data_IF_233502445111
#
_entry.id   IF_233502445111
#
_cell.length_a   1.000
_cell.length_b   1.000
_cell.length_c   1.000
_cell.angle_alpha   90.00
_cell.angle_beta   90.00
_cell.angle_gamma   90.00
#
_symmetry.space_group_name_H-M   'P 1'
#
loop_
_entity.id
_entity.type
_entity.pdbx_description
1 polymer ?
#
# COMPACT_ATOMS: atom_id res chain seq x y z
N UNK A 1 1.51 47.17 50.33
CA UNK A 1 0.15 46.36 51.64
C UNK A 1 0.50 45.08 51.88
N UNK A 2 1.30 44.16 52.65
CA UNK A 2 1.41 43.18 53.18
C UNK A 2 0.13 42.34 53.12
N UNK A 3 0.67 40.65 53.22
CA UNK A 3 -0.46 39.83 53.75
C UNK A 3 0.20 38.48 52.47
N UNK A 4 0.88 37.52 53.29
CA UNK A 4 0.85 36.63 54.23
C UNK A 4 -0.68 35.80 53.89
N UNK A 5 -0.47 34.69 53.30
CA UNK A 5 -0.19 33.62 53.93
C UNK A 5 -0.62 32.27 55.30
N UNK A 6 -1.50 31.43 54.74
CA UNK A 6 -1.47 30.51 55.41
C UNK A 6 -1.73 28.77 54.52
N UNK A 7 -0.63 28.39 55.24
CA UNK A 7 -1.10 26.73 54.49
C UNK A 7 -2.20 26.07 55.53
N UNK A 8 -2.40 25.13 54.47
CA UNK A 8 -3.41 23.85 55.61
C UNK A 8 -3.13 22.58 55.24
N UNK A 9 -2.62 22.27 55.91
CA UNK A 9 -2.35 20.73 56.09
C UNK A 9 -3.46 19.40 56.06
N UNK A 10 -4.03 18.78 55.14
CA UNK A 10 -5.66 17.61 55.38
C UNK A 10 -4.70 16.57 55.13
N UNK A 11 -4.67 16.00 56.27
CA UNK A 11 -3.72 14.49 56.07
C UNK A 11 -5.11 13.64 56.09
N UNK A 12 -5.60 12.76 55.04
CA UNK A 12 -6.65 11.91 54.96
C UNK A 12 -6.02 10.55 54.79
N UNK A 13 -6.07 9.61 56.04
CA UNK A 13 -5.98 7.97 56.05
C UNK A 13 -7.40 7.34 55.71
N UNK A 14 -7.23 6.73 54.77
CA UNK A 14 -8.16 5.98 53.63
C UNK A 14 -7.58 4.90 53.52
N UNK A 15 -7.60 3.89 54.05
CA UNK A 15 -7.44 2.48 54.08
C UNK A 15 -8.42 1.74 53.18
N UNK A 16 -8.28 1.60 51.34
CA UNK A 16 -9.26 0.70 50.85
C UNK A 16 -8.43 -0.29 50.14
N UNK A 17 -8.36 -1.78 50.51
CA UNK A 17 -8.02 -2.85 50.37
C UNK A 17 -9.08 -3.03 49.36
N UNK A 18 -8.69 -2.81 47.88
CA UNK A 18 -9.49 -2.70 46.56
C UNK A 18 -8.62 -3.73 45.47
N UNK A 19 -9.01 -5.33 45.46
CA UNK A 19 -8.42 -6.29 45.36
C UNK A 19 -8.55 -5.98 43.23
N UNK A 20 -7.76 -5.05 42.89
CA UNK A 20 -7.69 -4.32 41.15
C UNK A 20 -6.92 -5.74 41.02
N UNK A 21 -7.29 -6.67 40.28
CA UNK A 21 -7.02 -7.50 39.07
C UNK A 21 -6.41 -6.58 37.97
N UNK A 22 -5.13 -6.23 38.15
CA UNK A 22 -3.75 -5.42 37.07
C UNK A 22 -4.21 -5.86 36.01
N UNK A 23 -5.62 -5.97 34.99
CA UNK A 23 -4.67 -6.50 33.78
C UNK A 23 -3.45 -6.37 33.04
N UNK A 24 -2.60 -7.00 33.60
CA UNK A 24 -0.83 -6.64 31.91
C UNK A 24 -1.07 -6.34 31.28
N UNK A 25 -1.13 -5.34 31.39
CA UNK A 25 -0.76 -4.76 29.63
C UNK A 25 0.27 -5.48 28.72
N UNK A 26 -0.14 -6.20 28.14
CA UNK A 26 0.94 -7.26 27.35
C UNK A 26 2.09 -6.66 26.28
N UNK A 27 3.33 -6.44 26.62
CA UNK A 27 3.42 -5.41 25.82
C UNK A 27 4.19 -5.94 24.94
N UNK A 28 3.78 -5.50 23.54
CA UNK A 28 3.96 -5.97 22.29
C UNK A 28 5.26 -5.68 21.75
N UNK A 29 6.26 -5.68 21.52
CA UNK A 29 7.54 -5.35 20.38
C UNK A 29 7.90 -5.32 19.14
N UNK A 30 8.14 -5.03 18.55
CA UNK A 30 8.20 -4.98 16.74
C UNK A 30 9.67 -5.76 16.77
N UNK A 31 9.61 -6.68 15.73
CA UNK A 31 10.80 -7.76 15.57
C UNK A 31 11.59 -6.87 14.66
N UNK A 32 12.99 -7.27 14.41
CA UNK A 32 13.99 -6.17 13.62
C UNK A 32 13.93 -7.08 12.65
N UNK A 33 13.74 -8.62 12.44
CA UNK A 33 14.27 -9.25 11.58
C UNK A 33 12.55 -8.97 10.36
N UNK A 34 11.32 -9.52 10.77
CA UNK A 34 10.58 -9.33 9.85
C UNK A 34 9.75 -8.17 10.04
N UNK A 35 9.87 -6.96 10.69
CA UNK A 35 9.04 -5.88 11.37
C UNK A 35 7.62 -6.33 11.69
N UNK A 36 7.52 -7.71 12.02
CA UNK A 36 6.19 -7.78 12.98
C UNK A 36 6.40 -7.70 14.14
N UNK A 37 4.86 -7.23 14.83
CA UNK A 37 4.29 -7.25 16.02
C UNK A 37 3.90 -8.38 16.74
N UNK A 38 5.34 -8.34 17.95
CA UNK A 38 5.08 -9.88 18.55
C UNK A 38 4.93 -9.65 19.88
N UNK A 39 4.35 -10.30 20.79
CA UNK A 39 4.30 -10.15 22.46
C UNK A 39 5.81 -9.95 23.10
N UNK A 40 6.15 -9.58 23.78
CA UNK A 40 7.70 -8.84 24.34
C UNK A 40 8.11 -10.83 25.24
N UNK A 41 7.50 -11.25 25.12
CA UNK A 41 7.77 -12.94 25.75
C UNK A 41 7.50 -13.66 24.72
N UNK A 42 7.15 -13.39 23.40
CA UNK A 42 7.95 -14.75 22.30
C UNK A 42 8.40 -14.02 21.55
N UNK A 43 9.16 -13.26 21.43
CA UNK A 43 10.29 -12.27 20.89
C UNK A 43 11.53 -13.73 19.98
N UNK A 44 11.95 -14.21 21.29
CA UNK A 44 12.91 -14.93 21.14
C UNK A 44 12.38 -16.46 20.31
N UNK A 45 11.36 -17.04 20.53
CA UNK A 45 11.22 -18.19 19.94
C UNK A 45 10.81 -17.64 18.43
N UNK A 46 9.87 -16.38 17.96
CA UNK A 46 9.83 -15.99 16.54
C UNK A 46 11.35 -15.52 16.11
N UNK A 47 12.56 -15.01 16.75
CA UNK A 47 13.58 -15.05 16.09
C UNK A 47 14.00 -16.45 15.86
N UNK A 48 13.76 -17.16 16.56
CA UNK A 48 14.79 -18.74 16.13
C UNK A 48 13.87 -19.25 15.16
N UNK A 49 12.57 -19.07 14.82
CA UNK A 49 11.57 -19.04 13.87
C UNK A 49 12.38 -18.66 12.28
N UNK A 50 12.65 -17.66 12.30
CA UNK A 50 12.86 -16.63 11.55
C UNK A 50 14.18 -17.16 11.06
N UNK A 51 15.20 -16.79 11.39
CA UNK A 51 16.48 -17.75 11.56
C UNK A 51 16.71 -18.87 10.94
N UNK A 52 16.17 -20.43 11.26
CA UNK A 52 15.96 -21.39 10.46
C UNK A 52 15.28 -21.38 9.28
N UNK A 53 14.69 -20.57 9.07
CA UNK A 53 14.08 -19.87 8.02
C UNK A 53 14.91 -20.01 6.74
N UNK A 54 15.65 -18.93 7.33
CA UNK A 54 16.90 -18.86 5.80
C UNK A 54 17.85 -19.15 6.24
N UNK A 55 18.11 -20.84 6.73
CA UNK A 55 19.29 -21.66 6.87
C UNK A 55 19.10 -22.90 5.87
N UNK A 56 17.49 -23.34 5.79
CA UNK A 56 17.43 -24.39 4.32
C UNK A 56 17.04 -24.09 3.44
N UNK A 57 17.64 -23.32 2.55
CA UNK A 57 17.33 -23.69 1.53
C UNK A 57 18.96 -24.35 0.63
N UNK A 58 18.65 -25.63 0.95
CA UNK A 58 18.32 -26.80 0.07
C UNK A 58 18.28 -28.25 0.30
N UNK A 59 17.12 -28.77 -0.63
CA UNK A 59 16.97 -30.00 -0.47
C UNK A 59 15.56 -30.29 -0.18
N UNK A 60 14.68 -30.77 -1.38
CA UNK A 60 13.50 -31.86 -1.59
C UNK A 60 11.96 -31.68 -0.65
N UNK A 61 11.12 -32.00 -1.88
CA UNK A 61 10.04 -32.55 -1.72
C UNK A 61 9.31 -33.21 -0.60
N UNK A 62 8.20 -33.42 0.29
CA UNK A 62 7.74 -33.74 0.97
C UNK A 62 7.02 -33.35 2.43
N UNK A 63 6.49 -32.61 2.68
CA UNK A 63 5.87 -32.64 3.90
C UNK A 63 3.93 -32.17 3.85
N UNK A 64 3.44 -33.09 3.37
CA UNK A 64 2.05 -32.52 3.77
C UNK A 64 1.84 -31.93 5.18
N UNK A 65 1.23 -31.20 5.73
CA UNK A 65 0.68 -31.00 6.73
C UNK A 65 -0.85 -31.26 6.73
N UNK A 66 -1.30 -31.72 7.38
CA UNK A 66 -2.95 -32.41 7.36
C UNK A 66 -3.52 -31.28 7.89
N UNK A 67 -4.80 -30.55 7.14
CA UNK A 67 -5.25 -29.82 7.94
C UNK A 67 -6.41 -30.59 8.30
N UNK A 68 -7.24 -29.82 9.78
CA UNK A 68 -8.05 -30.33 10.57
C UNK A 68 -9.33 -30.83 9.85
N UNK A 69 -9.71 -32.11 9.82
CA UNK A 69 -11.03 -32.31 8.67
C UNK A 69 -12.28 -31.92 9.58
N UNK A 70 -12.78 -30.95 9.53
CA UNK A 70 -14.32 -30.66 9.87
C UNK A 70 -15.51 -31.79 9.19
N UNK A 71 -15.58 -32.49 10.17
CA UNK A 71 -16.50 -33.66 10.58
C UNK A 71 -18.01 -32.97 9.80
N UNK A 72 -18.38 -33.23 8.52
CA UNK A 72 -19.85 -33.19 8.16
C UNK A 72 -20.49 -34.05 7.64
N UNK A 73 -21.56 -34.68 8.90
CA UNK A 73 -22.17 -35.58 8.97
C UNK A 73 -23.09 -35.94 7.50
N UNK A 74 -22.53 -36.49 7.12
CA UNK A 74 -23.06 -36.92 5.69
C UNK A 74 -24.13 -37.93 6.25
N UNK A 75 -25.56 -38.06 6.21
CA UNK A 75 -26.29 -39.03 6.26
C UNK A 75 -26.37 -40.00 4.85
N UNK A 76 -26.23 -40.83 5.11
CA UNK A 76 -26.40 -41.90 3.60
C UNK A 76 -27.96 -42.58 4.08
N UNK A 77 -28.88 -42.18 3.19
CA UNK A 77 -30.07 -42.59 2.90
C UNK A 77 -29.70 -44.01 1.73
N UNK A 78 -29.74 -45.09 2.48
CA UNK A 78 -29.97 -46.54 1.36
C UNK A 78 -31.35 -46.41 1.33
N UNK A 79 -31.55 -46.24 -0.29
CA UNK A 79 -33.05 -46.82 -0.83
C UNK A 79 -32.73 -47.89 -1.87
N UNK A 80 -32.87 -49.11 -1.18
CA UNK A 80 -32.86 -50.34 -2.43
C UNK A 80 -34.57 -50.09 -3.15
N UNK A 81 -34.49 -50.55 -4.46
CA UNK A 81 -35.51 -51.11 -5.21
C UNK A 81 -35.59 -51.06 -6.77
N UNK A 82 -35.34 -52.32 -7.03
CA UNK A 82 -35.82 -53.01 -8.80
C UNK A 82 -36.41 -52.00 -9.86
N UNK A 83 -35.51 -52.98 -11.00
CA UNK A 83 -36.24 -52.48 -12.24
C UNK A 83 -37.79 -52.16 -12.81
N UNK A 84 -38.06 -51.42 -13.46
CA UNK A 84 -39.28 -51.64 -14.03
C UNK A 84 -39.23 -50.54 -15.52
N UNK A 85 -39.93 -50.65 -16.94
CA UNK A 85 -39.77 -51.05 -17.42
C UNK A 85 -40.02 -49.28 -18.27
N UNK A 86 -39.87 -49.02 -20.01
CA UNK A 86 -40.00 -48.13 -20.62
C UNK A 86 -41.69 -48.29 -20.98
N UNK A 87 -42.21 -47.10 -21.10
CA UNK A 87 -43.22 -46.81 -22.10
C UNK A 87 -42.68 -45.53 -22.70
N UNK A 88 -42.90 -45.85 -24.42
CA UNK A 88 -43.05 -44.65 -25.01
C UNK A 88 -44.57 -44.27 -25.45
N UNK A 89 -44.85 -43.14 -25.38
CA UNK A 89 -45.54 -42.03 -26.31
C UNK A 89 -46.06 -40.74 -26.10
N UNK A 90 -46.39 -40.08 -27.06
CA UNK A 90 -47.05 -38.90 -27.24
C UNK A 90 -48.12 -38.13 -26.43
N UNK A 91 -47.14 -36.56 -25.82
CA UNK A 91 -48.70 -36.32 -24.69
C UNK A 91 -47.91 -35.10 -24.28
N UNK A 92 -48.84 -34.10 -25.17
CA UNK A 92 -48.97 -32.73 -24.42
C UNK A 92 -48.32 -32.22 -23.52
N UNK A 93 -47.44 -30.87 -23.53
CA UNK A 93 -47.12 -29.87 -22.58
C UNK A 93 -48.19 -29.91 -21.17
N UNK A 94 -47.86 -30.53 -20.41
CA UNK A 94 -48.57 -29.61 -18.87
C UNK A 94 -47.53 -29.16 -17.84
N UNK A 95 -47.28 -27.63 -17.76
CA UNK A 95 -46.29 -27.44 -16.73
C UNK A 95 -46.99 -26.94 -15.72
N UNK A 96 -46.54 -28.10 -14.86
CA UNK A 96 -47.04 -27.98 -13.46
C UNK A 96 -46.21 -29.76 -12.76
N UNK A 97 -45.29 -28.30 -11.56
CA UNK A 97 -44.67 -29.61 -10.64
C UNK A 97 -42.95 -29.17 -10.79
N UNK A 98 -42.55 -28.58 -10.35
CA UNK A 98 -41.28 -28.26 -9.07
C UNK A 98 -40.65 -29.77 -9.40
N UNK A 99 -39.81 -29.48 -9.94
CA UNK A 99 -38.66 -29.89 -9.65
C UNK A 99 -37.28 -29.64 -10.75
N UNK A 100 -37.24 -28.13 -10.51
CA UNK A 100 -36.53 -27.57 -11.33
C UNK A 100 -35.43 -26.61 -10.63
N UNK A 101 -34.43 -27.12 -9.33
CA UNK A 101 -33.28 -26.66 -8.88
C UNK A 101 -32.69 -27.57 -9.99
N UNK A 102 -32.48 -26.90 -11.18
CA UNK A 102 -31.24 -27.54 -12.20
C UNK A 102 -30.10 -27.30 -11.39
N UNK A 103 -29.19 -28.02 -10.99
CA UNK A 103 -28.08 -28.07 -10.02
C UNK A 103 -26.96 -26.33 -10.55
N UNK A 104 -27.37 -25.60 -10.20
CA UNK A 104 -26.64 -24.12 -10.16
C UNK A 104 -25.14 -24.99 -9.55
N UNK A 105 -24.68 -25.16 -10.50
CA UNK A 105 -22.88 -25.22 -10.21
C UNK A 105 -22.47 -23.89 -9.71
N UNK A 106 -22.77 -23.57 -8.48
CA UNK A 106 -21.84 -22.11 -7.86
C UNK A 106 -20.67 -22.28 -7.82
N UNK A 107 -20.08 -22.16 -9.59
CA UNK A 107 -19.10 -22.22 -9.59
C UNK A 107 -18.49 -21.11 -9.07
N UNK A 108 -17.65 -21.71 -7.84
CA UNK A 108 -16.93 -20.53 -6.99
C UNK A 108 -15.53 -20.40 -7.96
N UNK A 109 -16.02 -18.88 -8.28
CA UNK A 109 -14.64 -18.22 -9.35
C UNK A 109 -13.96 -17.65 -8.26
N UNK A 110 -12.91 -18.44 -8.70
CA UNK A 110 -11.93 -18.00 -8.07
C UNK A 110 -11.36 -16.69 -7.48
N UNK A 111 -11.39 -16.22 -6.80
CA UNK A 111 -11.57 -14.13 -6.87
C UNK A 111 -10.72 -13.76 -7.32
N UNK A 112 -10.53 -13.95 -8.62
CA UNK A 112 -8.83 -13.54 -8.98
C UNK A 112 -9.05 -12.15 -9.53
N UNK A 113 -8.68 -11.51 -7.85
CA UNK A 113 -7.52 -10.95 -7.93
C UNK A 113 -8.01 -9.17 -8.44
N UNK A 114 -9.24 -8.94 -8.39
CA UNK A 114 -9.84 -7.72 -8.94
C UNK A 114 -11.59 -7.16 -7.77
N UNK A 115 -11.11 -6.27 -7.43
CA UNK A 115 -12.17 -5.69 -6.66
C UNK A 115 -12.44 -4.19 -6.92
N UNK A 116 -13.74 -4.27 -7.48
CA UNK A 116 -14.37 -2.84 -7.49
C UNK A 116 -15.17 -2.13 -6.18
N UNK A 117 -14.71 -0.89 -6.24
CA UNK A 117 -15.12 -0.02 -4.96
C UNK A 117 -15.56 1.30 -5.24
N UNK A 118 -16.55 1.28 -4.52
CA UNK A 118 -17.19 3.48 -5.34
C UNK A 118 -16.05 4.26 -4.04
N UNK A 119 -15.91 5.77 -4.53
CA UNK A 119 -15.23 6.00 -3.32
C UNK A 119 -16.26 6.55 -2.41
N UNK A 120 -15.55 6.48 -1.84
CA UNK A 120 -16.80 7.29 -0.45
C UNK A 120 -15.83 8.77 0.21
N UNK A 121 -16.67 9.51 -0.33
CA UNK A 121 -16.54 11.36 0.56
C UNK A 121 -16.17 11.44 2.00
N UNK A 122 -15.22 11.07 2.39
CA UNK A 122 -15.01 11.79 3.77
C UNK A 122 -15.58 13.14 3.57
N UNK A 123 -16.63 13.95 4.59
CA UNK A 123 -17.02 15.02 4.39
C UNK A 123 -15.97 16.30 5.34
N UNK A 124 -15.47 15.33 6.03
CA UNK A 124 -14.09 16.53 6.72
C UNK A 124 -12.47 16.08 6.58
N UNK A 125 -11.49 16.78 6.50
CA UNK A 125 -10.47 16.17 6.83
C UNK A 125 -10.16 15.57 8.57
N UNK A 126 -10.81 16.26 9.38
CA UNK A 126 -10.79 15.51 10.63
C UNK A 126 -11.62 13.94 10.73
N UNK A 127 -12.29 13.54 9.65
CA UNK A 127 -12.67 12.57 10.29
C UNK A 127 -11.82 11.43 9.66
N UNK A 128 -10.97 11.34 8.28
CA UNK A 128 -9.70 10.70 7.95
C UNK A 128 -8.88 10.65 8.59
N UNK A 129 -8.48 12.00 9.89
CA UNK A 129 -7.69 12.05 10.66
C UNK A 129 -7.84 11.63 12.07
N UNK A 130 -9.01 11.37 12.73
CA UNK A 130 -9.84 10.27 13.65
C UNK A 130 -9.68 8.79 13.27
N UNK A 131 -9.46 8.38 11.98
CA UNK A 131 -9.75 7.53 11.94
C UNK A 131 -8.56 6.74 11.54
N UNK A 132 -7.78 6.98 10.94
CA UNK A 132 -6.52 7.21 10.52
C UNK A 132 -5.36 6.79 11.72
N UNK A 133 -4.55 6.05 11.76
CA UNK A 133 -3.57 6.10 12.78
C UNK A 133 -2.12 7.27 12.63
N UNK A 134 -2.27 7.46 13.69
CA UNK A 134 -1.32 8.88 13.76
C UNK A 134 0.06 8.64 13.38
N UNK A 135 0.53 7.30 14.00
CA UNK A 135 1.86 6.82 13.63
C UNK A 135 2.16 6.69 12.16
N UNK A 136 1.34 7.20 11.38
CA UNK A 136 1.54 6.35 9.96
C UNK A 136 1.94 8.13 9.48
N UNK A 137 3.05 8.48 8.54
CA UNK A 137 3.52 9.30 7.99
C UNK A 137 3.96 9.39 6.78
N UNK A 138 4.51 10.38 6.66
CA UNK A 138 5.16 10.33 4.49
C UNK A 138 4.79 9.43 3.41
N UNK A 139 4.97 9.04 2.55
CA UNK A 139 4.91 7.97 1.63
C UNK A 139 3.28 6.98 2.15
N UNK A 140 3.96 6.14 3.40
CA UNK A 140 2.48 5.51 3.49
C UNK A 140 1.52 5.90 4.48
N UNK A 141 1.27 7.01 4.44
CA UNK A 141 0.08 7.58 5.37
C UNK A 141 -1.06 8.20 3.41
N UNK A 142 0.05 8.45 2.81
CA UNK A 142 -0.45 9.42 1.30
C UNK A 142 -1.47 8.22 0.43
N UNK A 143 -0.27 6.82 0.61
CA UNK A 143 -0.59 5.70 -0.14
C UNK A 143 -1.22 4.52 0.49
N UNK A 144 -2.14 5.19 1.70
CA UNK A 144 -3.22 4.25 2.39
C UNK A 144 -4.36 5.29 2.19
N UNK A 145 -5.38 3.80 2.11
CA UNK A 145 -6.62 4.03 2.27
C UNK A 145 -7.78 3.20 3.19
N UNK A 146 -9.07 3.72 3.89
CA UNK A 146 -9.62 3.11 4.53
C UNK A 146 -11.06 2.42 4.00
N UNK A 147 -11.17 0.94 4.48
CA UNK A 147 -12.26 0.29 3.76
C UNK A 147 -12.83 -0.70 4.80
N UNK A 148 -13.89 -1.04 4.84
CA UNK A 148 -14.64 -2.03 5.74
C UNK A 148 -13.70 -3.18 6.05
N UNK A 149 -13.77 -3.49 7.47
CA UNK A 149 -13.36 -4.72 8.09
C UNK A 149 -13.67 -6.44 7.56
N UNK A 150 -15.35 -6.18 7.25
CA UNK A 150 -15.68 -7.19 6.86
C UNK A 150 -15.26 -7.37 5.51
N UNK A 151 -15.34 -6.32 4.36
CA UNK A 151 -15.39 -6.33 3.09
C UNK A 151 -13.45 -7.62 2.75
N UNK A 152 -12.32 -6.57 3.73
CA UNK A 152 -10.69 -7.11 3.99
C UNK A 152 -11.24 -9.08 3.65
N UNK A 153 -11.90 -9.12 4.79
CA UNK A 153 -12.32 -10.68 5.06
C UNK A 153 -12.91 -11.11 3.86
N UNK A 154 -14.12 -10.80 3.41
CA UNK A 154 -14.82 -11.10 2.00
C UNK A 154 -13.76 -11.88 1.00
N UNK A 155 -12.44 -10.60 0.55
CA UNK A 155 -11.67 -10.90 -0.22
C UNK A 155 -10.03 -11.59 0.16
N UNK A 156 -10.04 -12.26 1.46
CA UNK A 156 -9.08 -12.83 2.05
C UNK A 156 -8.13 -12.32 1.99
N UNK A 157 -8.23 -10.76 2.36
CA UNK A 157 -6.87 -10.18 2.32
C UNK A 157 -6.79 -9.74 3.71
N UNK A 158 -5.64 -9.45 3.98
CA UNK A 158 -5.08 -9.21 5.82
C UNK A 158 -5.06 -7.43 5.67
N UNK A 159 -5.46 -7.08 6.90
CA UNK A 159 -4.80 -5.43 7.57
C UNK A 159 -4.05 -5.22 6.60
N UNK A 160 -3.55 -3.84 5.86
CA UNK A 160 -1.89 -3.37 5.89
C UNK A 160 -1.91 -4.30 4.42
N UNK A 161 -3.06 -5.06 3.88
CA UNK A 161 -2.04 -5.14 2.98
C UNK A 161 -2.29 -4.51 1.37
N UNK A 162 -1.07 -4.78 0.45
CA UNK A 162 -1.22 -3.68 -0.42
C UNK A 162 -1.32 -4.24 -1.80
N UNK A 163 -2.15 -2.94 -2.71
CA UNK A 163 -3.19 -3.32 -3.49
C UNK A 163 -2.53 -2.74 -4.30
N UNK A 164 -2.70 -2.79 -5.94
CA UNK A 164 -2.59 -1.44 -7.08
C UNK A 164 -3.69 -1.38 -7.52
N UNK A 165 -4.30 -0.10 -7.82
CA UNK A 165 -5.39 1.10 -8.17
C UNK A 165 -5.53 0.24 -10.07
N UNK A 166 -6.28 -0.07 -10.47
CA UNK A 166 -6.32 0.03 -11.86
C UNK A 166 -7.21 0.94 -12.46
N UNK A 167 -6.80 1.41 -13.38
CA UNK A 167 -7.70 3.01 -14.58
C UNK A 167 -8.21 1.66 -15.87
N UNK A 168 -9.28 1.61 -15.62
CA UNK A 168 -9.97 1.40 -17.10
C UNK A 168 -10.65 2.22 -17.98
N UNK A 169 -9.84 3.94 -18.19
CA UNK A 169 -9.98 4.62 -19.16
C UNK A 169 -9.30 4.52 -20.12
N UNK A 170 -8.52 3.22 -20.19
CA UNK A 170 -8.18 2.84 -21.74
C UNK A 170 -8.15 1.89 -21.36
N UNK A 171 -8.51 1.36 -23.37
CA UNK A 171 -8.10 -0.10 -23.70
C UNK A 171 -7.52 -1.41 -23.11
N UNK A 172 -6.08 -0.41 -22.35
CA UNK A 172 -5.32 -1.57 -21.84
C UNK A 172 -5.66 -0.78 -20.00
N UNK A 173 -5.91 -1.77 -19.65
CA UNK A 173 -6.02 -1.32 -17.75
C UNK A 173 -4.27 -1.57 -17.48
N UNK A 174 -3.93 -0.27 -16.75
CA UNK A 174 -2.74 -0.03 -16.10
C UNK A 174 -2.55 0.36 -14.75
N UNK A 175 -1.86 0.19 -14.22
CA UNK A 175 -2.13 0.49 -12.50
C UNK A 175 -1.53 1.96 -12.79
N UNK A 176 -2.47 2.43 -12.02
CA UNK A 176 -2.28 3.89 -11.32
C UNK A 176 -1.61 4.26 -10.30
N UNK A 177 -1.63 3.35 -9.10
CA UNK A 177 -1.06 3.68 -7.86
C UNK A 177 -1.16 2.52 -7.30
N UNK A 178 -0.02 2.29 -6.04
CA UNK A 178 -0.42 1.46 -5.36
C UNK A 178 -1.06 1.94 -3.70
N UNK A 179 -1.85 1.37 -3.29
CA UNK A 179 -2.76 1.47 -1.99
C UNK A 179 -2.51 0.32 -0.94
N UNK A 180 -2.08 0.66 0.70
CA UNK A 180 -2.22 -0.09 1.61
C UNK A 180 -3.62 0.33 2.40
N UNK A 181 -4.64 -1.08 2.32
CA UNK A 181 -5.51 -0.75 3.14
C UNK A 181 -5.69 -1.01 4.30
N UNK A 182 -6.30 -0.06 4.70
CA UNK A 182 -6.34 0.24 6.61
C UNK A 182 -8.09 -0.44 7.05
N UNK A 183 -8.58 -1.27 8.22
CA UNK A 183 -9.89 -1.02 8.35
C UNK A 183 -10.16 -0.19 9.18
N UNK A 184 -11.32 0.52 8.74
CA UNK A 184 -12.09 1.35 9.45
C UNK A 184 -13.80 0.88 9.44
N UNK A 185 -14.22 0.88 10.10
CA UNK A 185 -15.65 0.29 10.51
C UNK A 185 -17.22 1.55 9.91
N UNK A 186 -16.34 2.52 9.92
CA UNK A 186 -16.96 3.87 9.80
C UNK A 186 -17.59 4.01 8.11
N UNK A 187 -16.43 2.85 7.05
CA UNK A 187 -16.32 3.41 6.24
C UNK A 187 -17.96 1.95 5.47
N UNK A 188 -18.70 2.27 4.79
CA UNK A 188 -19.58 1.59 4.30
C UNK A 188 -19.02 0.62 3.24
N UNK A 189 -19.70 -0.84 3.05
CA UNK A 189 -19.65 -1.99 2.77
C UNK A 189 -19.32 -1.89 1.35
N UNK A 190 -18.25 -1.98 0.46
CA UNK A 190 -17.93 -2.12 -0.97
C UNK A 190 -17.45 -0.54 -1.53
N UNK A 191 -17.28 0.20 -0.44
CA UNK A 191 -16.57 1.52 -0.35
C UNK A 191 -15.05 1.82 -0.27
N UNK A 192 -14.91 2.95 -0.48
CA UNK A 192 -13.14 3.37 0.15
C UNK A 192 -13.00 4.82 0.37
N UNK A 193 -12.18 5.16 0.82
CA UNK A 193 -12.27 6.14 1.80
C UNK A 193 -10.59 6.67 1.30
N UNK A 194 -10.21 7.25 0.24
CA UNK A 194 -8.30 7.95 0.03
C UNK A 194 -8.24 9.13 1.02
N UNK A 195 -7.06 9.79 1.04
CA UNK A 195 -6.85 10.89 1.81
C UNK A 195 -7.19 11.83 0.65
N UNK A 196 -7.41 13.15 1.46
CA UNK A 196 -7.58 14.17 0.35
C UNK A 196 -6.85 14.61 -0.49
N UNK A 197 -5.58 14.34 -0.27
CA UNK A 197 -4.31 14.93 -0.91
C UNK A 197 -3.99 13.68 -2.47
N UNK A 198 -5.03 12.57 -2.23
CA UNK A 198 -4.59 11.55 -3.31
C UNK A 198 -6.06 11.84 -3.89
N UNK A 199 -7.57 12.02 -3.44
CA UNK A 199 -8.72 12.12 -4.50
C UNK A 199 -8.47 12.61 -5.36
N UNK A 200 -7.35 13.79 -5.93
CA UNK A 200 -7.29 15.16 -6.56
C UNK A 200 -6.51 14.18 -7.32
N UNK A 201 -6.23 12.83 -8.04
CA UNK A 201 -5.93 11.92 -9.25
C UNK A 201 -6.76 10.64 -9.28
N UNK A 202 -7.75 10.81 -9.15
CA UNK A 202 -8.97 9.75 -9.15
C UNK A 202 -10.03 10.57 -10.06
N UNK A 203 -10.09 10.28 -11.75
CA UNK A 203 -11.30 11.38 -11.70
C UNK A 203 -12.78 9.77 -12.17
N UNK A 204 -12.57 8.87 -11.54
CA UNK A 204 -13.77 7.74 -11.46
C UNK A 204 -14.59 7.76 -10.01
N UNK A 205 -15.23 7.42 -10.73
CA UNK A 205 -16.09 7.08 -9.05
C UNK A 205 -15.81 5.52 -8.69
N UNK A 206 -15.83 4.66 -9.63
CA UNK A 206 -15.81 3.36 -9.55
C UNK A 206 -14.04 2.98 -9.38
N UNK A 207 -13.83 2.15 -8.40
CA UNK A 207 -12.24 2.18 -8.47
C UNK A 207 -11.44 0.65 -8.08
N UNK A 208 -10.72 0.16 -9.53
CA UNK A 208 -10.66 -1.05 -9.45
C UNK A 208 -9.56 -1.17 -8.67
N UNK A 209 -9.05 -2.29 -7.74
CA UNK A 209 -8.10 -2.91 -6.73
C UNK A 209 -7.67 -4.08 -6.97
N UNK A 210 -6.30 -4.79 -7.41
CA UNK A 210 -5.87 -5.94 -7.62
C UNK A 210 -5.05 -6.08 -6.58
N UNK A 211 -4.80 -7.27 -5.50
CA UNK A 211 -4.07 -7.92 -4.50
C UNK A 211 -2.66 -7.88 -4.98
N UNK A 212 -1.60 -7.01 -4.48
CA UNK A 212 0.33 -7.37 -4.97
C UNK A 212 0.43 -8.70 -4.36
N UNK A 213 0.14 -9.52 -5.32
CA UNK A 213 0.43 -11.22 -4.58
C UNK A 213 2.32 -10.83 -3.63
N UNK A 214 3.35 -10.47 -4.48
CA UNK A 214 4.55 -10.73 -4.57
C UNK A 214 5.35 -9.63 -4.61
N UNK A 215 6.03 -9.07 -3.52
CA UNK A 215 7.04 -8.12 -4.14
C UNK A 215 8.57 -8.09 -5.01
N UNK A 216 9.04 -7.18 -5.61
CA UNK A 216 10.16 -7.72 -6.33
C UNK A 216 11.62 -7.62 -4.79
N UNK A 217 12.54 -7.47 -5.38
CA UNK A 217 13.92 -6.92 -4.31
C UNK A 217 13.68 -5.75 -3.27
N UNK A 218 13.84 -5.52 -2.67
CA UNK A 218 14.07 -4.26 -2.14
C UNK A 218 15.01 -3.12 -2.42
N UNK A 219 14.32 -2.07 -2.76
CA UNK A 219 15.10 -0.98 -3.57
C UNK A 219 15.93 -0.51 -2.69
N UNK A 220 17.46 -0.49 -3.18
CA UNK A 220 18.43 -0.44 -2.03
C UNK A 220 19.29 1.06 -2.70
N UNK A 221 18.89 1.66 -3.73
CA UNK A 221 19.82 3.14 -4.01
C UNK A 221 18.56 3.87 -4.64
N UNK A 222 18.23 5.04 -4.74
CA UNK A 222 17.39 5.78 -5.05
C UNK A 222 17.63 7.16 -5.43
N UNK A 223 17.80 7.69 -6.52
CA UNK A 223 18.50 8.93 -6.70
C UNK A 223 17.28 9.46 -6.77
N UNK A 224 16.96 10.94 -6.67
CA UNK A 224 15.62 12.00 -6.83
C UNK A 224 16.51 13.41 -7.54
N UNK A 225 15.87 13.26 -8.88
CA UNK A 225 16.32 14.90 -9.33
C UNK A 225 15.36 15.83 -9.83
N UNK A 226 15.45 16.82 -8.89
CA UNK A 226 14.62 17.82 -9.13
C UNK A 226 13.47 17.76 -10.20
N UNK A 227 12.63 17.85 -10.61
CA UNK A 227 11.72 18.93 -12.19
C UNK A 227 11.59 19.66 -12.25
N UNK A 228 12.24 20.24 -12.35
CA UNK A 228 12.12 22.09 -12.74
C UNK A 228 11.03 22.18 -13.56
N UNK A 229 10.88 21.11 -14.38
CA UNK A 229 9.41 21.46 -15.48
C UNK A 229 7.65 21.46 -15.14
N UNK A 230 7.96 20.79 -13.85
CA UNK A 230 6.05 20.16 -13.26
C UNK A 230 6.33 21.72 -11.73
N UNK A 231 6.94 22.20 -11.66
CA UNK A 231 7.13 22.97 -10.36
C UNK A 231 6.60 24.41 -10.32
N UNK A 232 5.56 25.41 -9.40
CA UNK A 232 5.84 26.62 -9.18
C UNK A 232 6.56 27.24 -8.35
N UNK A 233 7.63 25.97 -8.04
CA UNK A 233 8.75 26.35 -6.82
C UNK A 233 9.71 27.37 -7.92
N UNK A 234 9.88 28.38 -6.93
CA UNK A 234 11.08 28.96 -7.47
C UNK A 234 12.63 28.35 -7.78
N UNK A 235 13.38 29.16 -8.41
CA UNK A 235 14.87 28.03 -7.80
C UNK A 235 15.49 28.44 -6.94
N UNK A 236 15.09 29.76 -6.38
CA UNK A 236 16.09 30.23 -5.08
C UNK A 236 15.53 29.15 -3.79
N UNK A 237 14.20 28.83 -3.60
CA UNK A 237 14.04 27.72 -2.94
C UNK A 237 14.19 26.45 -3.34
N UNK A 238 14.24 26.13 -4.41
CA UNK A 238 15.33 24.71 -4.68
C UNK A 238 17.09 24.73 -4.24
N UNK A 239 17.40 26.06 -4.65
CA UNK A 239 19.01 26.41 -4.02
C UNK A 239 19.06 26.20 -2.35
N UNK A 240 17.86 26.53 -2.20
CA UNK A 240 17.56 26.56 -0.27
C UNK A 240 17.28 25.27 0.51
N UNK A 241 17.07 24.45 -0.16
CA UNK A 241 16.34 22.99 -0.17
C UNK A 241 17.88 22.13 -0.37
N UNK A 242 18.28 22.14 -0.95
CA UNK A 242 19.93 21.93 -1.40
C UNK A 242 21.01 21.79 -0.22
N UNK A 243 20.86 22.76 0.03
CA UNK A 243 21.72 23.46 1.30
C UNK A 243 21.30 22.47 2.75
N UNK A 244 19.93 22.23 2.96
CA UNK A 244 19.55 21.34 3.88
C UNK A 244 20.08 19.91 4.05
N UNK A 245 20.75 20.03 4.76
CA UNK A 245 21.45 18.53 5.26
C UNK A 245 20.15 17.67 5.81
N UNK A 246 18.98 18.10 6.57
CA UNK A 246 18.11 17.49 7.33
C UNK A 246 16.64 17.22 6.41
N UNK A 247 17.05 17.72 5.11
CA UNK A 247 16.41 17.74 4.07
C UNK A 247 16.50 15.71 3.10
N UNK A 248 17.68 15.65 3.39
CA UNK A 248 17.81 14.21 2.98
C UNK A 248 17.12 13.05 4.00
N UNK A 249 17.29 13.74 5.19
CA UNK A 249 16.42 12.83 6.31
C UNK A 249 15.39 12.79 6.12
N UNK A 250 14.88 13.66 5.82
CA UNK A 250 13.57 14.03 5.86
C UNK A 250 12.92 13.00 4.52
N UNK A 251 13.34 12.84 3.44
CA UNK A 251 13.19 11.98 2.50
C UNK A 251 13.46 11.00 2.67
N UNK A 252 14.60 10.23 3.44
CA UNK A 252 14.47 8.61 3.70
C UNK A 252 13.32 8.37 4.61
N UNK A 253 13.03 9.07 5.65
CA UNK A 253 12.05 9.03 6.81
C UNK A 253 10.43 8.94 5.95
N UNK A 254 10.48 9.90 4.93
CA UNK A 254 9.27 10.10 4.59
C UNK A 254 8.94 9.03 3.43
N UNK A 255 10.00 8.36 3.00
CA UNK A 255 9.64 6.84 2.11
C UNK A 255 9.93 5.67 2.90
N UNK A 256 10.06 5.87 3.88
CA UNK A 256 10.07 4.78 5.11
C UNK A 256 9.07 3.64 5.02
N UNK A 257 9.34 2.60 4.48
CA UNK A 257 8.70 1.27 3.73
C UNK A 257 7.60 1.61 2.85
N UNK A 258 8.48 2.58 2.02
CA UNK A 258 7.24 2.70 0.56
C UNK A 258 6.82 1.64 0.11
N UNK A 259 6.30 1.66 -0.86
CA UNK A 259 5.54 0.24 -2.10
C UNK A 259 5.59 1.09 -3.23
N UNK A 260 6.45 1.25 -4.19
CA UNK A 260 6.92 1.71 -5.50
C UNK A 260 7.24 1.04 -6.55
N UNK A 261 5.92 1.37 -7.88
CA UNK A 261 6.73 0.80 -8.84
C UNK A 261 7.39 0.99 -9.73
N UNK A 262 8.43 -0.07 -9.85
CA UNK A 262 9.99 0.12 -10.71
C UNK A 262 9.98 0.91 -11.99
N UNK A 263 8.92 1.24 -12.63
CA UNK A 263 9.01 2.01 -13.93
C UNK A 263 8.33 3.46 -13.64
N UNK A 264 8.27 3.47 -12.44
CA UNK A 264 7.71 5.12 -11.92
C UNK A 264 8.48 6.45 -12.36
N UNK A 265 8.47 7.71 -12.94
CA UNK A 265 9.35 8.13 -13.72
C UNK A 265 9.50 9.37 -13.03
N UNK A 266 8.05 9.95 -12.01
CA UNK A 266 8.32 11.39 -11.41
C UNK A 266 7.48 10.87 -10.16
N UNK A 267 7.86 11.54 -8.60
CA UNK A 267 7.29 10.89 -7.82
C UNK A 267 7.27 12.90 -7.12
N UNK A 268 6.10 12.34 -6.29
CA UNK A 268 5.81 13.99 -5.31
C UNK A 268 5.88 13.76 -3.93
N UNK A 269 6.73 14.37 -3.42
CA UNK A 269 6.74 14.52 -1.70
C UNK A 269 6.31 15.96 -1.38
N UNK A 270 5.40 15.94 -0.47
CA UNK A 270 4.96 16.97 0.32
C UNK A 270 6.05 17.62 1.49
N UNK A 271 6.01 19.11 1.39
CA UNK A 271 7.26 19.11 2.38
C UNK A 271 6.73 20.65 3.01
N UNK A 272 6.53 20.78 3.96
CA UNK A 272 5.86 22.21 4.50
C UNK A 272 5.11 22.65 4.14
N UNK A 273 3.51 21.68 3.73
CA UNK A 273 2.45 21.74 2.90
C UNK A 273 2.89 22.41 1.30
N UNK A 274 4.19 22.33 0.68
CA UNK A 274 4.69 22.00 -0.57
C UNK A 274 4.57 21.00 -1.45
N UNK A 275 4.04 20.91 -2.80
CA UNK A 275 4.34 19.76 -3.52
C UNK A 275 5.59 19.85 -4.22
N UNK A 276 7.17 18.87 -4.07
CA UNK A 276 8.03 19.25 -4.45
C UNK A 276 7.83 17.86 -6.16
N UNK A 277 7.89 18.00 -6.35
CA UNK A 277 8.13 16.92 -7.95
C UNK A 277 9.84 16.81 -8.26
N UNK A 278 9.65 15.28 -8.07
CA UNK A 278 11.13 14.60 -8.10
C UNK A 278 10.94 13.84 -9.72
N UNK A 279 11.72 13.73 -10.40
CA UNK A 279 12.04 12.49 -11.34
C UNK A 279 13.11 11.62 -10.36
N UNK A 280 12.66 10.43 -10.48
CA UNK A 280 13.14 9.14 -9.77
C UNK A 280 13.78 8.03 -10.73
N UNK A 281 15.11 7.56 -9.94
CA UNK A 281 16.06 6.89 -10.69
C UNK A 281 16.15 5.70 -9.94
N UNK A 282 16.51 4.66 -10.49
CA UNK A 282 16.85 3.01 -9.80
C UNK A 282 18.29 3.38 -9.75
N UNK A 283 18.73 3.13 -9.05
CA UNK A 283 20.62 2.66 -9.23
C UNK A 283 20.29 1.37 -8.66
N UNK A 284 20.41 0.20 -9.56
CA UNK A 284 20.65 -1.18 -9.20
C UNK A 284 21.69 -0.62 -9.93
N UNK A 285 22.96 -1.64 -9.02
CA UNK A 285 24.19 -2.12 -9.31
C UNK A 285 23.98 -3.04 -10.52
N UNK A 286 24.57 -2.69 -11.96
CA UNK A 286 24.94 -3.46 -13.04
C UNK A 286 24.03 -4.67 -13.50
N UNK A 287 23.41 -4.52 -14.40
CA UNK A 287 23.47 -4.56 -16.09
C UNK A 287 22.84 -3.51 -16.67
N UNK A 288 24.17 -2.81 -17.40
CA UNK A 288 23.14 -1.65 -18.46
C UNK A 288 22.97 -1.95 -19.59
N UNK A 289 23.28 -3.52 -19.85
CA UNK A 289 22.69 -3.87 -21.50
C UNK A 289 21.09 -4.69 -21.66
N UNK A 290 20.24 -4.95 -20.35
CA UNK A 290 18.87 -5.23 -19.93
C UNK A 290 18.21 -4.17 -19.88
N UNK A 291 18.24 -3.02 -20.28
CA UNK A 291 16.82 -1.67 -20.33
C UNK A 291 16.18 -1.96 -20.63
N UNK A 292 15.79 -2.35 -22.02
CA UNK A 292 15.00 -2.31 -22.99
C UNK A 292 13.92 -3.89 -22.82
N UNK A 293 15.11 -5.27 -22.39
CA UNK A 293 14.19 -6.43 -21.99
C UNK A 293 13.67 -6.21 -20.81
N UNK A 294 14.05 -5.83 -19.58
CA UNK A 294 13.28 -5.30 -18.43
C UNK A 294 12.45 -4.15 -18.82
N UNK A 295 12.12 -3.30 -19.43
CA UNK A 295 10.82 -2.38 -19.49
C UNK A 295 9.94 -3.15 -20.17
N UNK A 296 10.16 -4.88 -20.80
CA UNK A 296 9.02 -5.28 -21.10
C UNK A 296 8.81 -6.92 -20.21
N UNK A 297 10.00 -6.73 -19.35
CA UNK A 297 9.72 -8.13 -17.96
C UNK A 297 9.57 -7.59 -16.65
N UNK A 298 9.52 -6.34 -16.40
CA UNK A 298 8.81 -5.99 -15.69
C UNK A 298 7.49 -6.16 -15.45
N UNK A 299 6.89 -6.82 -15.97
CA UNK A 299 5.44 -6.47 -16.42
C UNK A 299 5.42 -8.24 -16.09
N UNK A 300 4.33 -8.50 -14.71
CA UNK A 300 4.17 -9.69 -14.48
C UNK A 300 2.69 -10.56 -15.43
N UNK A 301 3.22 -11.25 -16.40
CA UNK A 301 2.13 -11.73 -17.47
C UNK A 301 1.25 -12.74 -16.54
N UNK A 302 -0.03 -11.84 -16.41
CA UNK A 302 -1.04 -12.79 -16.35
C UNK A 302 -2.27 -13.39 -17.58
N UNK A 303 -1.78 -15.28 -17.34
CA UNK A 303 -2.42 -15.54 -18.62
C UNK A 303 -3.56 -15.87 -18.13
N UNK A 304 -4.71 -15.49 -18.73
CA UNK A 304 -5.82 -15.98 -18.81
C UNK A 304 -6.42 -17.10 -19.09
N UNK A 305 -6.74 -18.30 -17.92
CA UNK A 305 -7.08 -19.41 -18.33
C UNK A 305 -7.83 -19.83 -19.17
N UNK A 306 -8.15 -18.79 -20.31
CA UNK A 306 -9.56 -18.82 -21.34
C UNK A 306 -8.94 -19.23 -22.86
N UNK A 307 -7.77 -19.36 -23.18
CA UNK A 307 -6.90 -19.41 -24.10
C UNK A 307 -7.66 -18.65 -25.52
N UNK A 308 -8.21 -17.83 -25.38
CA UNK A 308 -9.17 -17.02 -26.50
C UNK A 308 -8.35 -15.61 -26.67
N UNK A 309 -7.09 -15.26 -27.39
CA UNK A 309 -6.59 -13.90 -27.49
C UNK A 309 -5.73 -13.72 -26.51
N UNK A 310 -4.55 -14.12 -25.96
CA UNK A 310 -3.55 -13.51 -25.04
C UNK A 310 -3.64 -11.74 -24.62
N UNK A 311 -4.14 -11.13 -24.11
CA UNK A 311 -3.85 -9.63 -24.03
C UNK A 311 -3.21 -9.69 -22.69
N UNK A 312 -2.01 -10.27 -22.72
CA UNK A 312 -0.83 -10.23 -21.57
C UNK A 312 -1.01 -9.16 -20.68
N UNK A 313 -2.27 -8.64 -19.94
CA UNK A 313 -1.90 -8.04 -18.69
C UNK A 313 -0.69 -7.53 -18.26
N UNK A 314 -0.16 -6.80 -18.07
CA UNK A 314 1.52 -6.57 -18.02
C UNK A 314 1.01 -5.01 -16.13
N UNK A 315 1.52 -5.89 -15.45
CA UNK A 315 1.61 -5.22 -14.23
C UNK A 315 3.06 -4.73 -13.75
N UNK A 316 3.02 -3.33 -13.44
CA UNK A 316 4.21 -2.67 -13.01
C UNK A 316 5.03 -3.86 -11.91
N UNK A 317 6.16 -4.15 -11.58
CA UNK A 317 6.75 -4.70 -10.45
C UNK A 317 6.80 -3.98 -9.64
N UNK A 318 5.78 -4.30 -8.57
CA UNK A 318 5.84 -3.26 -7.18
C UNK A 318 7.19 -3.77 -6.11
N UNK A 319 7.72 -2.80 -6.32
CA UNK A 319 9.38 -2.93 -4.85
C UNK A 319 8.91 -2.15 -3.80
N UNK A 320 9.60 -2.65 -2.38
CA UNK A 320 9.42 -2.38 -1.46
C UNK A 320 10.99 -1.28 -1.37
N UNK A 321 10.84 -0.22 -0.33
CA UNK A 321 12.10 0.72 -0.36
C UNK A 321 12.60 -0.10 1.10
N UNK A 322 13.85 -0.63 0.84
CA UNK A 322 14.29 -0.65 1.95
C UNK A 322 14.81 0.23 2.94
N UNK A 323 14.47 -0.50 4.26
CA UNK A 323 15.17 0.60 5.68
C UNK A 323 16.53 1.34 5.51
N UNK A 324 17.29 0.67 4.98
CA UNK A 324 18.49 0.85 4.73
C UNK A 324 18.85 1.28 3.32
N UNK A 325 18.09 1.82 2.74
CA UNK A 325 17.85 2.56 1.02
C UNK A 325 18.81 3.69 1.36
N UNK A 326 19.85 4.03 0.36
CA UNK A 326 20.56 5.16 0.06
C UNK A 326 19.49 6.15 -0.68
N UNK A 327 19.74 7.03 -0.42
CA UNK A 327 18.99 8.46 -0.88
C UNK A 327 19.71 9.38 -1.37
N UNK A 328 19.69 9.73 -2.55
CA UNK A 328 20.88 10.68 -3.07
C UNK A 328 19.85 11.55 -3.70
N UNK A 329 20.60 13.29 -3.48
CA UNK A 329 19.59 13.82 -4.11
C UNK A 329 20.14 14.59 -4.93
N UNK A 330 20.09 14.45 -6.31
CA UNK A 330 21.29 15.31 -7.20
C UNK A 330 20.73 17.01 -7.53
N UNK A 331 21.35 17.50 -6.96
CA UNK A 331 21.07 19.45 -7.01
C UNK A 331 22.53 20.07 -8.18
N UNK A 332 22.78 19.09 -8.93
CA UNK A 332 23.89 20.11 -9.88
C UNK A 332 22.88 20.78 -11.21
N UNK A 333 21.65 20.10 -11.34
CA UNK A 333 20.79 21.10 -12.30
C UNK A 333 20.47 22.83 -11.91
N UNK A 334 20.20 22.47 -10.84
CA UNK A 334 19.60 23.44 -9.66
C UNK A 334 20.84 24.39 -9.78
N UNK A 335 21.83 23.78 -9.07
CA UNK A 335 23.17 25.02 -8.98
C UNK A 335 23.78 25.38 -9.88
N UNK A 336 23.44 24.69 -11.01
CA UNK A 336 23.99 25.56 -12.01
C UNK A 336 23.45 26.45 -12.61
N UNK A 337 21.45 25.97 -12.56
CA UNK A 337 20.89 27.32 -12.87
C UNK A 337 21.27 28.71 -12.09
N UNK A 338 21.12 28.36 -10.89
CA UNK A 338 21.68 29.73 -9.67
C UNK A 338 22.82 30.16 -10.45
N UNK A 339 24.06 29.78 -10.64
CA UNK A 339 25.44 30.11 -10.83
C UNK A 339 24.78 31.21 -12.28
N UNK A 340 24.33 30.32 -13.30
CA UNK A 340 23.76 31.41 -14.52
C UNK A 340 23.09 32.75 -14.57
N UNK A 341 22.34 32.57 -13.10
CA UNK A 341 21.58 33.49 -13.19
C UNK A 341 22.02 34.93 -12.34
N UNK A 342 23.27 34.74 -11.85
CA UNK A 342 24.21 35.38 -10.86
C UNK A 342 25.36 36.48 -12.14
N UNK A 343 25.00 35.14 -12.98
CA UNK A 343 26.63 36.07 -13.98
C UNK A 343 26.02 36.65 -14.66
N UNK A 344 24.33 36.43 -15.10
CA UNK A 344 23.86 37.41 -16.32
C UNK A 344 23.41 38.54 -15.43
N UNK A 345 23.15 38.72 -14.34
CA UNK A 345 23.28 40.00 -13.33
C UNK A 345 24.03 40.52 -13.10
N UNK A 346 25.12 40.70 -13.35
CA UNK A 346 26.67 40.97 -13.11
C UNK A 346 26.85 41.60 -14.20
N UNK A 347 26.51 40.81 -15.21
CA UNK A 347 26.81 41.30 -16.84
C UNK A 347 25.39 42.93 -17.33
N UNK A 348 24.39 43.20 -16.28
CA UNK A 348 23.79 44.32 -16.80
C UNK A 348 24.20 45.40 -16.01
N UNK A 349 24.57 45.02 -14.90
CA UNK A 349 25.22 46.71 -14.02
C UNK A 349 26.46 47.23 -14.66
N UNK A 350 27.06 46.40 -15.87
CA UNK A 350 28.28 47.29 -16.41
C UNK A 350 27.98 47.89 -17.24
N UNK A 351 26.81 47.74 -17.57
CA UNK A 351 26.35 48.57 -19.13
C UNK A 351 25.45 49.22 -18.95
N UNK A 352 25.53 49.93 -17.99
CA UNK A 352 24.47 51.31 -17.99
C UNK A 352 25.23 52.85 -18.11
N UNK A 353 24.89 52.87 -19.65
CA UNK A 353 26.13 53.85 -20.19
C UNK A 353 26.18 55.64 -19.44
N UNK A 354 24.73 55.81 -18.66
CA UNK A 354 24.13 56.80 -17.93
C UNK A 354 25.38 56.96 -16.47
N UNK A 355 26.36 56.11 -16.32
CA UNK A 355 27.37 56.19 -14.93
C UNK A 355 28.43 57.51 -15.26
N UNK A 356 28.83 57.56 -16.52
CA UNK A 356 29.87 58.37 -17.37
C UNK A 356 29.64 60.19 -17.26
N UNK A 357 28.66 60.38 -16.59
CA UNK A 357 28.08 61.89 -16.29
C UNK A 357 28.14 62.33 -14.55
#
# INVERSE_FOLDING_TARGET
MNGEGTSSSNKSNNNNNSSSSKKRFKQLIQCRSCNCFVLAKDIDKHSKLNNEATTTTNLSESCIVETPKLLVHKRVNKQNTTRSKRPSSTGTFNCNNSDGFISTQIALIEPNNGMALELHSLKDEADWEKNFPMELYGWLRRHSALVNPEMLSAISALARTAFAIISEENEIPFAVDIVILWPCIEIPLMQIAFPPTFQQTLDSSLIRLQLIKSFGQPLQNILLKPDLSKNDIKLQEWSKLSKLEFFVHFVKCYFGNALIFKNLNSIQIEYYGRKLNFKIYFEEEEDVERDIERKMESLCKIEDENGESNIIKYYPKVCKISYSCKFKIDWSEVLQLEINKDEKKNQIEEDDPDSLL
#
